data_IF_116146960412
#
_entry.id   IF_116146960412
#
_cell.length_a   1.000
_cell.length_b   1.000
_cell.length_c   1.000
_cell.angle_alpha   90.00
_cell.angle_beta   90.00
_cell.angle_gamma   90.00
#
_symmetry.space_group_name_H-M   'P 1'
#
loop_
_entity.id
_entity.type
_entity.pdbx_description
1 polymer ?
#
# COMPACT_ATOMS: atom_id res chain seq x y z
N UNK A 1 -14.33 17.99 -1.52
CA UNK A 1 -13.22 18.56 -1.55
C UNK A 1 -11.59 17.73 -1.00
N UNK A 2 -11.88 17.07 -0.21
CA UNK A 2 -10.66 15.79 -0.20
C UNK A 2 -11.01 14.99 -1.44
N UNK A 3 -11.47 13.95 -1.91
CA UNK A 3 -11.64 13.31 -2.49
C UNK A 3 -11.02 13.94 -4.24
N UNK A 4 -11.43 15.18 -4.38
CA UNK A 4 -10.96 15.83 -5.63
C UNK A 4 -9.40 16.36 -5.57
N UNK A 5 -9.24 16.45 -4.46
CA UNK A 5 -7.66 16.94 -4.07
C UNK A 5 -6.58 15.32 -4.00
N UNK A 6 -7.23 14.21 -3.50
CA UNK A 6 -6.72 12.96 -3.30
C UNK A 6 -6.34 13.18 -5.22
N UNK A 7 -7.30 12.93 -6.33
CA UNK A 7 -7.07 12.72 -7.65
C UNK A 7 -6.13 13.75 -8.41
N UNK A 8 -6.01 14.57 -7.87
CA UNK A 8 -4.82 15.56 -8.32
C UNK A 8 -3.64 15.22 -7.86
N UNK A 9 -3.35 14.84 -6.15
CA UNK A 9 -2.27 14.46 -5.77
C UNK A 9 -1.75 12.29 -6.36
N UNK A 10 -2.43 11.72 -7.18
CA UNK A 10 -2.36 10.89 -7.91
C UNK A 10 -1.86 11.07 -9.21
N UNK A 11 -2.33 12.13 -9.89
CA UNK A 11 -1.60 12.26 -10.82
C UNK A 11 -0.20 13.22 -11.22
N UNK A 12 -0.14 14.11 -9.95
CA UNK A 12 1.00 14.76 -10.17
C UNK A 12 1.79 13.87 -10.03
N UNK A 13 1.86 12.67 -9.01
CA UNK A 13 2.53 11.89 -8.22
C UNK A 13 2.66 10.92 -9.60
N UNK A 14 1.92 10.06 -10.32
CA UNK A 14 1.97 9.85 -11.31
C UNK A 14 2.91 10.12 -12.78
N UNK A 15 2.76 11.87 -12.69
CA UNK A 15 3.85 12.34 -13.82
C UNK A 15 5.39 12.14 -13.30
N UNK A 16 5.90 12.06 -12.22
CA UNK A 16 7.36 12.11 -11.67
C UNK A 16 7.93 11.04 -11.42
N UNK A 17 8.86 10.55 -12.63
CA UNK A 17 9.45 9.40 -12.63
C UNK A 17 10.12 9.03 -11.82
N UNK A 18 10.49 7.18 -11.18
CA UNK A 18 11.12 6.71 -10.01
C UNK A 18 12.78 6.77 -10.45
N UNK A 19 13.73 7.08 -9.82
CA UNK A 19 14.93 7.01 -10.07
C UNK A 19 15.60 5.91 -9.17
N UNK A 20 15.03 5.89 -8.05
CA UNK A 20 15.56 4.96 -6.95
C UNK A 20 14.79 4.59 -5.94
N UNK A 21 15.44 3.71 -5.09
CA UNK A 21 14.01 3.26 -3.83
C UNK A 21 14.30 4.74 -3.14
N UNK A 22 15.40 5.14 -2.80
CA UNK A 22 15.14 6.05 -1.96
C UNK A 22 14.36 7.52 -2.23
N UNK A 23 14.50 7.59 -3.31
CA UNK A 23 13.40 9.13 -4.52
C UNK A 23 12.24 8.36 -4.47
N UNK A 24 11.76 7.34 -4.57
CA UNK A 24 10.30 6.40 -4.68
C UNK A 24 9.77 6.87 -2.87
N UNK A 25 10.45 6.00 -1.95
CA UNK A 25 10.24 6.49 -0.75
C UNK A 25 9.66 7.93 -0.17
N UNK A 26 10.79 8.56 -0.84
CA UNK A 26 10.35 10.52 -0.33
C UNK A 26 9.44 10.40 -1.10
N UNK A 27 9.45 10.87 -2.24
CA UNK A 27 7.90 10.79 -3.25
C UNK A 27 6.64 10.65 -2.58
N UNK A 28 6.30 9.29 -2.43
CA UNK A 28 5.27 8.59 -1.40
C UNK A 28 5.40 8.84 -0.35
N UNK A 29 6.47 9.28 0.49
CA UNK A 29 6.52 10.00 1.98
C UNK A 29 5.36 11.05 1.53
N UNK A 30 6.29 11.92 0.84
CA UNK A 30 5.62 13.68 0.79
C UNK A 30 4.36 13.71 0.01
N UNK A 31 3.93 12.88 -1.16
CA UNK A 31 2.19 12.61 -1.73
C UNK A 31 1.44 12.12 -1.18
N UNK A 32 1.96 10.83 -0.59
CA UNK A 32 0.37 10.21 -0.19
C UNK A 32 0.79 10.22 1.76
N UNK A 33 1.65 10.74 2.04
CA UNK A 33 1.75 10.38 3.74
C UNK A 33 1.49 12.01 4.33
N UNK A 34 2.54 13.03 3.91
CA UNK A 34 2.71 14.08 4.24
C UNK A 34 1.85 15.25 3.76
N UNK A 35 1.28 15.50 2.96
CA UNK A 35 0.37 16.45 2.08
C UNK A 35 -1.36 15.61 2.83
N UNK A 36 -1.17 14.31 2.90
CA UNK A 36 -2.58 13.98 2.96
C UNK A 36 -2.51 14.08 4.92
N UNK A 37 -2.23 14.11 5.52
CA UNK A 37 -1.71 14.67 7.10
C UNK A 37 -1.87 15.87 7.38
N UNK A 38 -0.94 16.93 6.30
CA UNK A 38 -1.22 18.09 6.14
C UNK A 38 -2.51 18.95 5.94
N UNK A 39 -2.89 18.14 4.97
CA UNK A 39 -4.73 18.44 4.64
C UNK A 39 -5.80 18.39 5.60
N UNK A 40 -5.51 17.07 6.10
CA UNK A 40 -6.53 15.87 7.20
C UNK A 40 -6.25 17.39 8.52
N UNK A 41 -5.35 17.98 8.85
CA UNK A 41 -5.34 19.22 9.83
C UNK A 41 -5.51 20.40 9.53
N UNK A 42 -5.82 20.88 8.49
CA UNK A 42 -6.24 21.94 7.37
C UNK A 42 -7.19 22.35 7.71
N UNK A 43 -8.15 20.76 7.40
CA UNK A 43 -9.76 20.69 7.47
C UNK A 43 -10.03 20.22 8.99
N UNK A 44 -9.26 20.40 9.77
CA UNK A 44 -9.63 19.88 11.59
C UNK A 44 -10.13 18.77 11.47
N UNK A 45 -9.77 17.99 11.05
CA UNK A 45 -9.45 16.01 11.14
C UNK A 45 -8.43 15.82 11.85
N UNK A 46 -8.99 15.05 12.75
CA UNK A 46 -7.62 14.02 12.94
C UNK A 46 -7.01 12.67 12.32
N UNK A 47 -5.85 12.48 11.91
CA UNK A 47 -5.52 11.43 11.12
C UNK A 47 -6.24 10.04 11.91
N UNK A 48 -6.03 9.60 13.30
CA UNK A 48 -6.56 9.22 13.76
C UNK A 48 -7.45 8.21 13.27
N UNK A 49 -8.66 9.29 13.00
CA UNK A 49 -9.95 8.85 12.18
C UNK A 49 -9.57 8.25 10.63
N UNK A 50 -9.04 8.44 10.55
CA UNK A 50 -8.38 7.95 9.35
C UNK A 50 -7.11 6.59 9.24
N UNK A 51 -7.66 5.82 9.86
CA UNK A 51 -6.66 4.54 10.06
C UNK A 51 -5.35 4.60 10.66
N UNK A 52 -4.78 5.68 11.14
CA UNK A 52 -3.70 6.58 11.91
C UNK A 52 -3.70 5.93 13.09
N UNK A 53 -4.06 4.99 14.14
CA UNK A 53 -4.45 4.51 15.23
C UNK A 53 -4.08 2.75 15.62
N UNK A 54 -3.84 2.03 16.35
CA UNK A 54 -4.24 0.97 17.21
C UNK A 54 -5.24 0.61 17.75
N UNK A 55 -6.32 0.91 17.00
CA UNK A 55 -7.27 0.75 17.86
C UNK A 55 -7.78 -0.81 16.77
N UNK A 56 -8.69 -1.78 17.73
CA UNK A 56 -8.32 -3.60 16.92
C UNK A 56 -7.10 -4.04 16.78
N UNK A 57 -6.01 -3.45 17.32
CA UNK A 57 -5.06 -4.74 16.83
C UNK A 57 -4.69 -5.87 16.91
N UNK A 58 -5.54 -6.47 17.90
CA UNK A 58 -5.38 -8.15 17.96
C UNK A 58 -6.59 -8.60 16.62
N UNK A 59 -7.63 -7.76 16.36
CA UNK A 59 -7.88 -8.42 14.88
C UNK A 59 -7.69 -7.68 13.80
N UNK A 60 -6.87 -6.85 13.84
CA UNK A 60 -5.47 -6.29 12.71
C UNK A 60 -4.57 -7.50 12.42
N UNK A 61 -3.97 -8.26 13.58
CA UNK A 61 -3.19 -9.07 13.75
C UNK A 61 -3.96 -10.62 13.06
N UNK A 62 -5.10 -10.76 13.61
CA UNK A 62 -5.37 -11.86 13.01
C UNK A 62 -5.88 -11.61 11.38
N UNK A 63 -6.34 -10.45 10.88
CA UNK A 63 -6.33 -10.78 9.37
C UNK A 63 -5.44 -10.64 8.60
N UNK A 64 -4.21 -9.43 9.64
CA UNK A 64 -2.82 -10.12 8.67
C UNK A 64 -2.36 -11.45 8.60
N UNK A 65 -2.12 -12.37 9.79
CA UNK A 65 -2.04 -13.97 9.57
C UNK A 65 -2.77 -14.50 8.54
N UNK A 66 -4.03 -14.11 8.90
CA UNK A 66 -4.91 -15.07 7.32
C UNK A 66 -4.58 -14.84 6.42
N UNK A 67 -4.44 -13.48 5.98
CA UNK A 67 -3.95 -12.94 4.42
C UNK A 67 -2.20 -13.58 4.42
N UNK A 68 -1.43 -13.61 5.04
CA UNK A 68 -0.20 -13.78 4.93
C UNK A 68 -0.41 -15.37 4.70
N UNK A 69 -0.96 -16.33 5.58
CA UNK A 69 -1.06 -18.00 5.37
C UNK A 69 -1.55 -17.91 3.80
N UNK A 70 -2.66 -17.17 3.54
CA UNK A 70 -3.13 -17.54 1.90
C UNK A 70 -2.11 -17.27 1.39
N UNK A 71 -1.54 -16.14 0.90
CA UNK A 71 -0.44 -14.99 -0.15
C UNK A 71 0.41 -15.37 -0.11
N UNK A 72 1.30 -16.60 0.77
CA UNK A 72 2.04 -17.13 1.05
C UNK A 72 2.56 -18.04 -0.10
N UNK A 73 1.75 -19.21 -0.48
CA UNK A 73 1.47 -19.94 -1.92
C UNK A 73 1.33 -19.70 -2.99
N UNK A 74 0.50 -18.28 -3.03
CA UNK A 74 0.97 -17.58 -4.03
C UNK A 74 1.95 -17.45 -4.52
N UNK A 75 2.30 -16.65 -3.67
CA UNK A 75 3.94 -15.74 -3.98
C UNK A 75 4.73 -16.56 -3.91
N UNK A 76 5.04 -17.96 -3.81
CA UNK A 76 5.80 -18.95 -3.77
C UNK A 76 6.36 -19.42 -5.27
N UNK A 77 4.53 -19.12 -5.84
CA UNK A 77 4.26 -20.01 -6.97
C UNK A 77 4.73 -18.80 -7.91
N UNK A 78 4.51 -17.48 -7.81
CA UNK A 78 4.68 -16.45 -8.21
C UNK A 78 6.16 -15.74 -8.73
N UNK A 79 7.28 -16.07 -7.59
CA UNK A 79 8.79 -16.16 -7.84
C UNK A 79 9.24 -17.22 -8.60
N UNK A 80 8.71 -18.40 -8.83
CA UNK A 80 9.22 -19.13 -10.04
C UNK A 80 8.82 -18.47 -11.29
N UNK A 81 7.94 -17.69 -11.56
CA UNK A 81 7.55 -17.46 -13.05
C UNK A 81 8.42 -16.58 -13.57
N UNK A 82 8.59 -16.28 -14.86
CA UNK A 82 10.21 -15.97 -15.46
C UNK A 82 9.53 -14.79 -16.05
N UNK A 83 8.31 -13.63 -15.79
CA UNK A 83 7.46 -12.92 -15.80
C UNK A 83 8.21 -11.32 -14.24
N UNK A 84 8.19 -12.84 -13.28
CA UNK A 84 8.45 -11.60 -12.00
C UNK A 84 9.65 -12.38 -11.88
N UNK A 85 10.69 -12.76 -12.26
CA UNK A 85 11.91 -13.03 -12.36
C UNK A 85 12.99 -12.07 -12.89
N UNK A 86 12.03 -11.75 -14.04
CA UNK A 86 12.62 -10.72 -14.87
C UNK A 86 12.40 -8.82 -14.29
N UNK A 87 11.07 -8.79 -13.24
CA UNK A 87 10.98 -7.74 -13.00
C UNK A 87 11.13 -7.28 -11.04
N UNK A 88 11.59 -8.86 -10.95
CA UNK A 88 12.03 -8.49 -9.48
C UNK A 88 13.45 -8.98 -9.39
N UNK A 89 14.22 -8.56 -7.99
CA UNK A 89 13.78 -7.81 -7.06
C UNK A 89 14.10 -6.73 -7.79
N UNK A 90 13.31 -5.56 -7.19
CA UNK A 90 13.31 -4.20 -8.33
C UNK A 90 14.29 -3.44 -7.98
N UNK A 91 14.98 -3.52 -6.78
CA UNK A 91 16.06 -3.22 -6.29
C UNK A 91 16.73 -3.32 -6.16
N UNK A 92 18.29 -3.96 -6.40
CA UNK A 92 19.15 -4.88 -6.12
C UNK A 92 20.09 -4.48 -4.99
N UNK A 93 20.30 -5.52 -4.42
CA UNK A 93 20.88 -5.62 -2.94
C UNK A 93 22.23 -6.53 -3.08
N UNK A 94 23.46 -5.74 -2.64
CA UNK A 94 24.53 -6.45 -2.86
C UNK A 94 25.20 -7.02 -1.86
N UNK A 95 24.52 -6.60 -0.39
CA UNK A 95 24.56 -6.96 1.13
C UNK A 95 23.20 -7.12 1.67
N UNK A 96 23.66 -7.78 2.96
CA UNK A 96 22.65 -7.71 3.79
C UNK A 96 22.44 -6.49 4.11
N UNK A 97 23.37 -5.95 4.04
CA UNK A 97 23.15 -3.93 4.61
C UNK A 97 22.36 -3.38 3.54
N UNK A 98 23.10 -3.52 2.32
CA UNK A 98 21.73 -2.48 1.24
C UNK A 98 20.73 -3.15 1.22
N UNK A 99 20.32 -4.35 1.44
CA UNK A 99 19.42 -5.68 1.33
C UNK A 99 18.10 -4.58 2.68
N UNK A 100 18.83 -4.80 4.28
CA UNK A 100 17.83 -4.15 4.91
C UNK A 100 17.73 -2.47 4.67
N UNK A 101 18.82 -1.77 4.02
CA UNK A 101 18.33 -0.39 4.10
C UNK A 101 17.43 -0.13 2.42
N UNK A 102 17.06 -0.40 1.56
CA UNK A 102 16.28 -1.01 0.64
C UNK A 102 14.90 -1.07 1.61
N UNK A 103 14.73 -2.11 2.63
CA UNK A 103 13.87 -2.59 2.73
C UNK A 103 12.88 -1.56 3.83
N UNK A 104 13.82 -0.64 4.47
CA UNK A 104 13.44 0.69 5.52
C UNK A 104 12.76 1.68 4.60
N UNK A 105 13.11 1.71 3.23
CA UNK A 105 12.46 2.74 2.21
C UNK A 105 10.98 1.90 1.90
N UNK A 106 11.20 0.64 1.50
CA UNK A 106 10.08 -0.02 1.01
C UNK A 106 9.11 0.10 2.13
N UNK A 107 9.74 0.19 3.20
CA UNK A 107 8.37 0.52 4.41
C UNK A 107 8.10 1.76 4.60
N UNK A 108 8.77 2.72 3.78
CA UNK A 108 7.60 3.89 4.16
C UNK A 108 6.83 3.87 2.96
N UNK A 109 7.17 3.36 1.54
CA UNK A 109 6.47 3.22 0.73
C UNK A 109 5.25 2.46 0.84
N UNK A 110 4.98 1.70 1.39
CA UNK A 110 3.99 0.74 2.04
C UNK A 110 3.00 1.71 3.02
N UNK A 111 3.50 1.74 3.76
CA UNK A 111 2.95 2.75 5.04
C UNK A 111 2.31 4.05 4.28
N UNK A 112 2.81 4.82 3.15
CA UNK A 112 2.40 5.70 2.55
C UNK A 112 1.67 5.70 1.79
N UNK A 113 1.34 4.25 1.27
CA UNK A 113 0.59 3.57 -0.17
C UNK A 113 -0.90 3.06 0.95
N UNK A 114 -0.52 2.64 2.12
CA UNK A 114 -1.70 1.79 2.84
C UNK A 114 -2.57 3.36 3.24
N UNK A 115 -1.66 4.19 3.98
CA UNK A 115 -2.41 5.77 4.57
C UNK A 115 -3.19 6.35 3.37
N UNK A 116 -2.36 6.13 2.49
CA UNK A 116 -2.80 7.15 1.08
C UNK A 116 -4.39 6.87 0.82
N UNK A 117 -4.37 5.18 0.18
CA UNK A 117 -5.72 4.60 -0.17
C UNK A 117 -6.97 4.49 0.52
N UNK A 118 -5.94 3.49 1.67
CA UNK A 118 -6.99 2.96 2.60
C UNK A 118 -7.33 3.93 3.88
N UNK A 119 -6.15 4.84 4.78
CA UNK A 119 -6.61 5.90 5.40
C UNK A 119 -7.46 7.02 5.04
N UNK A 120 -6.50 7.76 4.38
CA UNK A 120 -7.17 9.23 3.70
C UNK A 120 -8.27 8.92 2.45
N UNK A 121 -8.03 8.69 1.62
CA UNK A 121 -9.12 8.60 0.06
C UNK A 121 -10.35 7.66 0.91
N UNK A 122 -10.30 6.27 1.25
CA UNK A 122 -11.28 5.15 1.86
C UNK A 122 -12.22 5.97 3.01
N UNK A 123 -11.60 6.39 4.01
CA UNK A 123 -12.30 6.69 5.49
C UNK A 123 -12.78 7.76 4.76
N UNK A 124 -12.53 9.27 4.04
CA UNK A 124 -12.67 10.12 3.37
C UNK A 124 -14.13 9.57 2.61
N UNK A 125 -14.03 9.12 1.32
CA UNK A 125 -15.13 8.34 0.65
C UNK A 125 -16.43 7.34 1.46
N UNK A 126 -15.56 6.39 3.05
CA UNK A 126 -17.17 5.69 3.53
C UNK A 126 -18.13 7.01 4.21
N UNK A 127 -17.45 8.20 4.34
CA UNK A 127 -18.53 9.05 4.95
C UNK A 127 -19.53 9.73 3.89
N UNK A 128 -19.23 9.24 2.58
CA UNK A 128 -20.34 9.58 1.68
C UNK A 128 -21.00 8.56 0.90
N UNK A 129 -20.32 7.15 0.88
CA UNK A 129 -20.65 6.47 0.08
C UNK A 129 -20.47 4.32 1.15
N UNK A 130 -20.41 5.22 2.15
CA UNK A 130 -20.11 4.17 2.71
C UNK A 130 -19.62 2.49 2.54
N UNK A 131 -19.99 1.55 2.70
CA UNK A 131 -18.89 0.24 1.95
C UNK A 131 -18.50 0.43 0.72
N UNK A 132 -19.36 0.74 -0.16
CA UNK A 132 -18.82 1.17 -1.61
C UNK A 132 -17.17 1.72 -1.37
N UNK A 133 -16.63 2.75 -0.68
CA UNK A 133 -15.49 3.47 -0.77
C UNK A 133 -14.55 2.24 -0.99
N UNK A 134 -14.46 0.84 -0.64
CA UNK A 134 -13.77 0.04 -0.88
C UNK A 134 -13.40 -0.21 -2.23
N UNK A 135 -14.39 -0.43 -2.80
CA UNK A 135 -14.46 -0.81 -3.91
C UNK A 135 -13.93 0.93 -5.01
N UNK A 136 -14.16 1.84 -4.60
CA UNK A 136 -13.94 2.88 -5.44
C UNK A 136 -12.54 3.25 -5.10
N UNK A 137 -11.65 3.09 -3.98
CA UNK A 137 -10.59 3.60 -3.94
C UNK A 137 -9.73 2.52 -4.32
N UNK A 138 -10.32 1.10 -4.14
CA UNK A 138 -9.14 0.28 -5.33
C UNK A 138 -9.19 0.44 -6.56
N UNK A 139 -9.70 1.29 -7.29
CA UNK A 139 -9.78 1.64 -8.81
C UNK A 139 -8.42 2.62 -9.08
N UNK A 140 -8.61 3.45 -8.81
CA UNK A 140 -7.07 4.39 -8.77
C UNK A 140 -5.16 3.49 -7.98
N UNK A 141 -5.71 2.37 -7.02
CA UNK A 141 -4.73 1.77 -6.68
C UNK A 141 -4.81 0.80 -7.29
N UNK A 142 -5.26 -0.12 -8.43
CA UNK A 142 -5.18 -1.01 -9.36
C UNK A 142 -4.56 -0.58 -10.78
N UNK A 143 -5.08 0.41 -10.54
CA UNK A 143 -4.78 1.44 -11.96
C UNK A 143 -2.66 1.71 -12.14
N UNK A 144 -1.69 2.10 -10.59
CA UNK A 144 -1.00 2.19 -10.29
C UNK A 144 -0.34 0.76 -10.27
N UNK A 145 -0.84 -0.40 -10.53
CA UNK A 145 0.25 -1.63 -10.72
C UNK A 145 -0.09 -1.97 -12.46
N UNK A 146 -0.76 -1.12 -13.40
CA UNK A 146 -0.36 -1.10 -14.23
C UNK A 146 0.97 -0.97 -15.03
N UNK A 147 1.46 -1.94 -15.56
CA UNK A 147 3.15 -2.13 -16.04
C UNK A 147 3.94 -2.98 -15.30
N UNK A 148 2.89 -3.44 -14.29
CA UNK A 148 3.94 -4.94 -13.79
C UNK A 148 3.57 -5.89 -14.31
N UNK A 149 4.13 -7.52 -14.06
CA UNK A 149 3.92 -8.55 -14.20
C UNK A 149 1.77 -8.57 -14.06
N UNK A 150 1.42 -8.96 -15.09
CA UNK A 150 -0.08 -9.19 -15.18
C UNK A 150 -0.88 -9.79 -13.81
N UNK A 151 -0.32 -11.12 -13.53
CA UNK A 151 -0.77 -11.93 -12.52
C UNK A 151 -1.11 -10.67 -11.13
N UNK A 152 0.54 -9.94 -11.23
CA UNK A 152 0.13 -8.64 -9.78
C UNK A 152 -1.01 -7.68 -9.88
N UNK A 153 -1.28 -7.07 -11.71
CA UNK A 153 -2.44 -6.61 -11.97
C UNK A 153 -3.37 -6.59 -11.61
N UNK A 154 -3.86 -8.28 -12.22
CA UNK A 154 -5.21 -8.74 -11.08
C UNK A 154 -5.27 -8.93 -9.93
N UNK A 155 -3.70 -9.32 -9.26
CA UNK A 155 -3.95 -9.61 -7.97
C UNK A 155 -4.58 -8.16 -6.79
N UNK A 156 -3.57 -6.82 -7.52
CA UNK A 156 -3.47 -5.89 -7.08
C UNK A 156 -5.32 -5.48 -7.03
N UNK A 157 -6.20 -6.03 -7.75
CA UNK A 157 -7.20 -5.13 -7.40
C UNK A 157 -8.63 -6.14 -6.57
N UNK A 158 -8.06 -7.19 -6.52
CA UNK A 158 -8.27 -8.40 -5.21
C UNK A 158 -7.91 -8.06 -3.97
N UNK A 159 -6.55 -7.66 -3.84
CA UNK A 159 -5.44 -7.44 -2.67
C UNK A 159 -6.41 -6.23 -2.32
N UNK A 160 -6.55 -5.02 -3.52
CA UNK A 160 -7.59 -4.05 -3.16
C UNK A 160 -8.38 -3.97 -2.41
N UNK A 161 -9.13 -4.58 -2.85
CA UNK A 161 -10.54 -4.61 -2.07
C UNK A 161 -10.74 -5.28 -0.44
N UNK A 162 -9.82 -6.55 -0.17
CA UNK A 162 -9.61 -7.52 0.58
C UNK A 162 -8.95 -6.33 1.89
N UNK A 163 -7.88 -5.62 1.44
CA UNK A 163 -7.24 -4.68 2.62
C UNK A 163 -7.59 -3.89 3.15
N UNK A 164 -8.62 -3.03 1.88
CA UNK A 164 -9.87 -2.28 2.49
C UNK A 164 -10.78 -2.76 3.01
N UNK A 165 -11.21 -3.84 2.97
CA UNK A 165 -11.90 -4.49 3.64
C UNK A 165 -11.59 -4.63 5.15
N UNK A 166 -10.29 -4.99 5.54
CA UNK A 166 -10.06 -5.06 6.75
C UNK A 166 -9.50 -3.92 7.22
N UNK A 167 -9.36 -3.33 6.90
CA UNK A 167 -9.54 -1.87 7.35
C UNK A 167 -10.80 -0.98 7.69
N UNK A 168 -11.64 -1.27 7.10
CA UNK A 168 -12.98 -0.41 7.36
C UNK A 168 -12.97 -1.30 8.24
N UNK A 169 -13.16 -2.57 8.33
CA UNK A 169 -13.19 -3.34 9.83
C UNK A 169 -13.06 -3.35 10.76
N UNK A 170 -11.53 -2.83 10.82
CA UNK A 170 -10.80 -2.80 11.92
C UNK A 170 -10.58 -1.03 12.58
N UNK A 171 -11.12 -0.60 11.77
CA UNK A 171 -10.53 1.10 11.58
C UNK A 171 -9.25 1.45 11.88
N UNK A 172 -8.47 0.83 11.17
CA UNK A 172 -6.92 1.09 11.53
C UNK A 172 -6.35 0.74 9.75
N UNK A 173 -5.36 0.87 9.25
CA UNK A 173 -4.53 0.49 8.06
C UNK A 173 -3.05 -0.44 9.03
N UNK A 174 -3.44 -0.75 10.30
CA UNK A 174 -2.39 -1.77 10.58
C UNK A 174 -2.69 -2.62 9.22
N UNK A 175 -3.78 -3.72 9.60
CA UNK A 175 -4.10 -5.08 8.82
C UNK A 175 -2.91 -4.89 7.54
N UNK A 176 -3.72 -4.08 6.48
CA UNK A 176 -3.19 -3.73 5.82
C UNK A 176 -1.90 -3.02 4.97
N UNK A 177 -0.88 -2.44 6.22
CA UNK A 177 0.14 -2.40 6.02
C UNK A 177 1.26 -3.20 6.16
N UNK A 178 0.53 -4.52 7.16
CA UNK A 178 1.18 -5.72 7.84
C UNK A 178 1.53 -6.60 6.87
N UNK A 179 0.17 -6.53 5.74
CA UNK A 179 -0.19 -7.29 4.83
C UNK A 179 0.44 -6.81 3.38
N UNK A 180 1.03 -5.74 3.21
CA UNK A 180 1.78 -5.25 2.18
C UNK A 180 2.88 -5.28 2.28
N UNK A 181 3.18 -4.83 3.26
CA UNK A 181 5.35 -4.64 3.83
C UNK A 181 5.99 -5.97 4.35
N UNK A 182 4.95 -6.75 5.05
CA UNK A 182 5.61 -8.45 5.10
C UNK A 182 5.55 -9.00 3.91
N UNK A 183 4.61 -9.03 3.34
CA UNK A 183 4.73 -9.96 1.96
C UNK A 183 5.62 -9.48 1.01
N UNK A 184 6.11 -8.14 0.60
CA UNK A 184 6.94 -7.43 -0.01
C UNK A 184 8.44 -8.21 0.31
N UNK A 185 8.80 -8.44 1.42
CA UNK A 185 10.31 -8.68 1.92
C UNK A 185 10.02 -10.15 1.88
N UNK A 186 9.38 -10.33 2.30
CA UNK A 186 9.45 -12.42 1.92
C UNK A 186 9.35 -12.64 0.26
N UNK A 187 8.89 -11.89 -0.37
CA UNK A 187 8.73 -11.42 -1.97
C UNK A 187 10.23 -11.69 -1.87
N UNK A 188 10.62 -10.44 -2.21
CA UNK A 188 12.07 -9.99 -2.11
C UNK A 188 13.30 -11.09 -2.00
N UNK A 189 12.76 -11.60 -0.98
CA UNK A 189 13.63 -12.97 -0.41
C UNK A 189 13.53 -13.91 -1.22
N UNK A 190 12.63 -14.40 -1.59
CA UNK A 190 12.23 -15.46 -2.62
C UNK A 190 12.79 -15.42 -3.81
N UNK A 191 12.64 -13.96 -4.54
CA UNK A 191 13.51 -13.49 -6.02
C UNK A 191 14.80 -13.66 -5.93
N UNK A 192 15.83 -13.46 -4.73
CA UNK A 192 17.37 -13.42 -4.76
C UNK A 192 17.96 -15.07 -4.95
#
# INVERSE_FOLDING_TARGET
MLILLSLVIILINRMIPVSSVSFWALKLGFFYLFIPILLLYSFKKKPKNYGLNFKNYKKSLLYFFLILIISLPIMIYGSNLEEFKSYYPLFYSDSIFSFAKNEIFICVIMLSTEFFFRGFLMFELRKKIGWYAIIVQTIPYGILHIGKPPLEVYYSFVAGIVLGYMDYKTESILPSFLSHYIPSIIFDILCL
#
